data_IF_199010640085
#
_entry.id   IF_199010640085
#
_cell.length_a   1.000
_cell.length_b   1.000
_cell.length_c   1.000
_cell.angle_alpha   90.00
_cell.angle_beta   90.00
_cell.angle_gamma   90.00
#
_symmetry.space_group_name_H-M   'P 1'
#
loop_
_entity.id
_entity.type
_entity.pdbx_description
1 polymer ?
#
# COMPACT_ATOMS: atom_id res chain seq x y z
N UNK A 1 23.50 7.43 -22.68
CA UNK A 1 22.13 7.98 -22.08
C UNK A 1 21.74 8.09 -20.37
N UNK A 2 22.17 7.39 -20.12
CA UNK A 2 21.66 7.27 -18.37
C UNK A 2 21.87 8.41 -17.66
N UNK A 3 23.13 9.35 -17.83
CA UNK A 3 23.50 10.78 -17.87
C UNK A 3 22.22 11.69 -17.64
N UNK A 4 21.52 11.38 -19.14
CA UNK A 4 20.78 12.10 -19.49
C UNK A 4 18.93 12.16 -19.24
N UNK A 5 18.61 10.76 -18.18
CA UNK A 5 17.62 10.46 -17.34
C UNK A 5 18.05 10.62 -15.82
N UNK A 6 19.33 10.80 -15.74
CA UNK A 6 19.88 11.08 -14.01
C UNK A 6 18.64 11.84 -13.17
N UNK A 7 18.67 13.05 -13.83
CA UNK A 7 17.62 14.01 -13.18
C UNK A 7 16.00 13.51 -12.82
N UNK A 8 15.76 12.59 -13.42
CA UNK A 8 14.97 11.53 -12.84
C UNK A 8 14.71 10.24 -11.85
N UNK A 9 16.11 10.21 -11.56
CA UNK A 9 16.51 9.21 -10.72
C UNK A 9 16.80 7.94 -10.88
N UNK A 10 16.58 7.89 -12.87
CA UNK A 10 17.04 6.66 -13.20
C UNK A 10 17.95 5.89 -13.15
N UNK A 11 18.26 4.64 -12.88
CA UNK A 11 19.22 4.08 -12.73
C UNK A 11 19.83 3.14 -14.17
N UNK A 12 21.18 2.76 -14.17
CA UNK A 12 21.26 2.41 -15.37
C UNK A 12 20.83 0.81 -15.80
N UNK A 13 20.49 -0.30 -15.01
CA UNK A 13 18.94 -1.25 -14.94
C UNK A 13 17.85 -0.86 -15.37
N UNK A 14 17.33 0.50 -14.77
CA UNK A 14 15.92 0.74 -15.73
C UNK A 14 15.85 1.44 -17.23
N UNK A 15 17.32 2.10 -17.40
CA UNK A 15 17.68 2.73 -18.84
C UNK A 15 18.13 1.38 -19.57
N UNK A 16 18.33 0.53 -19.23
CA UNK A 16 18.44 -0.76 -20.29
C UNK A 16 16.92 -1.96 -20.11
N UNK A 17 15.52 -1.71 -18.93
CA UNK A 17 14.91 -2.33 -19.46
C UNK A 17 14.07 -1.45 -20.08
N UNK A 18 14.00 -0.38 -20.19
CA UNK A 18 13.26 0.76 -21.44
C UNK A 18 13.52 0.36 -22.56
N UNK A 19 14.90 0.62 -22.75
CA UNK A 19 15.29 0.64 -24.69
C UNK A 19 15.09 -1.20 -24.61
N UNK A 20 15.31 -2.26 -23.86
CA UNK A 20 15.00 -3.37 -24.67
C UNK A 20 13.31 -3.64 -24.38
N UNK A 21 12.52 -2.70 -23.78
CA UNK A 21 11.01 -2.78 -23.57
C UNK A 21 10.41 -1.99 -25.51
N UNK A 22 11.42 -0.41 -25.47
CA UNK A 22 10.78 0.16 -26.65
C UNK A 22 11.60 -0.93 -27.99
N UNK A 23 12.89 -1.71 -27.49
CA UNK A 23 12.84 -2.74 -28.99
C UNK A 23 13.37 -2.20 -30.03
N UNK A 24 14.07 -0.81 -29.56
CA UNK A 24 14.89 -0.29 -30.74
C UNK A 24 16.74 -0.59 -30.77
N UNK A 25 16.80 -0.77 -31.64
CA UNK A 25 18.84 -1.17 -31.65
C UNK A 25 19.38 -0.65 -31.66
N UNK A 26 20.62 -0.66 -31.19
CA UNK A 26 21.79 -0.07 -31.16
C UNK A 26 22.30 0.72 -32.18
N UNK A 27 21.46 1.87 -32.78
CA UNK A 27 21.30 2.87 -33.87
C UNK A 27 22.39 4.23 -32.22
N UNK A 28 23.37 5.19 -32.82
CA UNK A 28 23.76 6.06 -32.24
C UNK A 28 22.30 6.95 -32.15
N UNK A 29 22.24 7.39 -31.20
CA UNK A 29 21.62 8.45 -30.41
C UNK A 29 21.03 9.66 -31.23
N UNK A 30 22.43 10.23 -31.93
CA UNK A 30 22.23 10.95 -32.85
C UNK A 30 21.31 11.14 -34.39
N UNK A 31 21.17 9.60 -34.55
CA UNK A 31 20.77 9.26 -35.73
C UNK A 31 19.08 8.67 -35.30
N UNK A 32 18.21 8.57 -34.11
CA UNK A 32 17.11 8.56 -33.98
C UNK A 32 16.07 10.00 -34.40
N UNK A 33 15.53 9.28 -35.10
CA UNK A 33 13.96 10.07 -35.36
C UNK A 33 13.41 10.89 -34.31
N UNK A 34 12.57 11.88 -34.61
CA UNK A 34 12.05 12.20 -33.21
C UNK A 34 10.55 11.11 -32.82
N UNK A 35 9.74 10.61 -34.00
CA UNK A 35 9.17 9.31 -32.94
C UNK A 35 9.64 8.53 -32.63
N UNK A 36 11.27 7.67 -32.39
CA UNK A 36 11.78 7.01 -31.99
C UNK A 36 11.91 7.44 -30.58
N UNK A 37 12.81 8.84 -30.80
CA UNK A 37 12.85 9.47 -29.40
C UNK A 37 11.42 9.39 -28.34
N UNK A 38 9.96 10.14 -29.03
CA UNK A 38 8.94 10.03 -28.81
C UNK A 38 8.14 8.45 -28.28
N UNK A 39 8.78 7.59 -28.81
CA UNK A 39 8.28 5.88 -28.30
C UNK A 39 9.69 5.72 -27.42
N UNK A 40 10.55 5.76 -27.11
CA UNK A 40 11.12 5.39 -25.78
C UNK A 40 11.28 6.12 -25.05
N UNK A 41 11.09 7.95 -25.31
CA UNK A 41 10.25 8.28 -23.69
C UNK A 41 8.85 8.08 -23.28
N UNK A 42 7.97 7.02 -23.82
CA UNK A 42 6.53 6.44 -23.65
C UNK A 42 7.08 5.49 -22.65
N UNK A 43 7.80 4.52 -23.77
CA UNK A 43 8.31 3.46 -22.83
C UNK A 43 8.81 3.74 -21.45
N UNK A 44 10.17 4.45 -21.12
CA UNK A 44 10.47 5.11 -20.09
C UNK A 44 9.57 5.67 -19.23
N UNK A 45 8.46 6.17 -19.79
CA UNK A 45 7.28 6.96 -18.60
C UNK A 45 7.00 5.59 -17.93
N UNK A 46 6.15 4.54 -18.86
CA UNK A 46 5.87 3.51 -18.33
C UNK A 46 6.73 2.15 -17.37
N UNK A 47 8.15 2.24 -17.70
CA UNK A 47 8.94 1.27 -17.14
C UNK A 47 9.24 2.37 -15.55
N UNK A 48 9.73 3.48 -15.64
CA UNK A 48 10.12 4.55 -14.81
C UNK A 48 8.95 4.76 -13.43
N UNK A 49 7.75 5.30 -14.43
CA UNK A 49 6.74 5.50 -13.56
C UNK A 49 5.51 4.37 -13.47
N UNK A 50 5.14 3.39 -13.20
CA UNK A 50 4.15 2.41 -13.03
C UNK A 50 3.40 3.17 -12.18
N UNK A 51 1.54 3.36 -12.92
CA UNK A 51 0.67 4.26 -13.01
C UNK A 51 -0.36 3.53 -11.95
N UNK A 52 -1.25 4.07 -10.94
CA UNK A 52 -2.50 3.51 -10.74
C UNK A 52 -3.31 4.60 -11.02
N UNK A 53 -4.44 4.05 -11.53
CA UNK A 53 -5.64 5.16 -11.94
C UNK A 53 -6.93 4.84 -10.57
N UNK A 54 -6.89 6.28 -9.87
CA UNK A 54 -8.12 6.26 -9.00
C UNK A 54 -8.87 5.84 -9.61
N UNK A 55 -10.20 5.79 -10.16
CA UNK A 55 -11.88 6.26 -10.59
C UNK A 55 -12.60 6.94 -9.38
N UNK A 56 -12.79 7.87 -8.99
CA UNK A 56 -12.94 8.87 -7.32
C UNK A 56 -14.62 8.81 -8.02
N UNK A 57 -15.54 8.85 -7.57
CA UNK A 57 -16.67 9.59 -7.30
C UNK A 57 -17.77 8.34 -7.80
N UNK A 58 -17.25 7.08 -7.11
CA UNK A 58 -18.49 6.02 -7.50
C UNK A 58 -19.32 6.13 -6.26
N UNK A 59 -19.53 6.64 -5.21
CA UNK A 59 -20.80 7.45 -4.91
C UNK A 59 -21.87 8.18 -5.23
N UNK A 60 -21.61 9.08 -6.60
CA UNK A 60 -22.44 9.42 -7.60
C UNK A 60 -23.67 8.29 -8.28
N UNK A 61 -24.74 8.24 -8.41
CA UNK A 61 -25.72 7.52 -9.12
C UNK A 61 -25.34 7.21 -10.24
N UNK A 62 -24.74 8.15 -11.52
CA UNK A 62 -24.40 7.86 -12.47
C UNK A 62 -22.81 7.23 -12.97
N UNK A 63 -21.95 6.71 -11.41
CA UNK A 63 -20.77 6.92 -11.79
C UNK A 63 -20.35 5.43 -12.89
N UNK A 64 -21.43 4.57 -12.61
CA UNK A 64 -21.16 3.34 -13.09
C UNK A 64 -21.02 3.82 -15.08
N UNK A 65 -22.03 4.02 -15.55
CA UNK A 65 -21.47 4.53 -17.00
C UNK A 65 -20.41 5.08 -17.78
N UNK A 66 -19.45 5.56 -16.72
CA UNK A 66 -18.02 6.21 -16.62
C UNK A 66 -17.03 5.11 -16.46
N UNK A 67 -16.99 4.88 -14.81
CA UNK A 67 -16.44 3.63 -14.94
C UNK A 67 -16.67 2.36 -15.95
N UNK A 68 -17.71 2.17 -16.64
CA UNK A 68 -17.55 1.37 -17.72
C UNK A 68 -17.09 1.77 -18.90
N UNK A 69 -16.81 2.95 -19.20
CA UNK A 69 -16.17 3.39 -20.30
C UNK A 69 -15.13 3.23 -19.94
N UNK A 70 -14.21 4.02 -19.16
CA UNK A 70 -13.19 4.04 -18.50
C UNK A 70 -12.35 2.22 -18.65
N UNK A 71 -13.31 1.47 -17.88
CA UNK A 71 -12.63 0.45 -17.72
C UNK A 71 -12.33 -0.46 -19.61
N UNK A 72 -12.97 -0.09 -20.28
CA UNK A 72 -12.50 -0.78 -21.82
C UNK A 72 -11.86 -0.19 -22.51
N UNK A 73 -10.93 0.71 -21.46
CA UNK A 73 -9.88 1.74 -22.23
C UNK A 73 -8.43 1.25 -21.29
N UNK A 74 -8.62 0.94 -20.76
CA UNK A 74 -7.48 0.91 -19.43
C UNK A 74 -7.27 -0.86 -19.13
N UNK A 75 -6.36 -1.64 -19.10
CA UNK A 75 -5.98 -3.01 -18.10
C UNK A 75 -6.85 -2.61 -16.16
N UNK A 76 -7.50 -3.80 -16.21
CA UNK A 76 -8.65 -3.68 -14.81
C UNK A 76 -7.69 -3.47 -13.34
N UNK A 77 -6.18 -4.28 -13.77
CA UNK A 77 -5.32 -4.06 -12.38
C UNK A 77 -4.87 -3.12 -12.10
N UNK A 78 -4.64 -1.87 -13.15
CA UNK A 78 -4.19 -0.49 -13.10
C UNK A 78 -5.15 0.57 -12.58
N UNK A 79 -6.49 -0.01 -12.52
CA UNK A 79 -7.72 0.50 -12.22
C UNK A 79 -8.28 0.18 -10.70
N UNK A 80 -8.47 1.48 -9.79
CA UNK A 80 -9.11 1.03 -8.45
C UNK A 80 -10.53 1.95 -8.38
N UNK A 81 -11.27 1.78 -8.57
CA UNK A 81 -12.95 2.42 -7.97
C UNK A 81 -12.91 2.96 -6.46
N UNK A 82 -12.78 4.13 -6.12
CA UNK A 82 -13.09 5.01 -5.23
C UNK A 82 -13.97 6.02 -4.55
N UNK A 83 -14.23 6.34 -3.67
CA UNK A 83 -14.94 7.15 -2.61
C UNK A 83 -14.18 8.04 -1.53
N UNK A 84 -13.40 9.11 -2.31
CA UNK A 84 -12.26 9.89 -1.41
C UNK A 84 -13.56 11.04 -0.29
N UNK A 85 -14.75 11.04 -0.62
CA UNK A 85 -15.81 11.78 0.25
C UNK A 85 -15.86 10.69 1.65
N UNK A 86 -16.40 9.42 1.04
CA UNK A 86 -16.74 8.46 1.97
C UNK A 86 -15.64 7.85 2.79
N UNK A 87 -14.63 8.40 2.29
CA UNK A 87 -13.43 7.82 3.06
C UNK A 87 -13.34 9.34 4.55
N UNK A 88 -12.95 9.83 3.75
CA UNK A 88 -12.79 11.44 4.91
C UNK A 88 -14.00 11.30 5.64
N UNK A 89 -15.31 11.03 5.05
CA UNK A 89 -16.30 11.31 6.09
C UNK A 89 -16.05 10.30 7.04
N UNK A 90 -15.99 8.93 7.10
CA UNK A 90 -15.76 7.40 8.01
C UNK A 90 -14.88 8.22 8.79
N UNK A 91 -13.87 8.38 8.10
CA UNK A 91 -12.30 8.94 9.25
C UNK A 91 -12.55 9.96 9.90
N UNK A 92 -13.39 10.73 9.81
CA UNK A 92 -13.78 11.84 10.81
C UNK A 92 -14.77 11.36 11.50
N UNK A 93 -15.83 10.42 11.84
CA UNK A 93 -16.61 9.77 12.36
C UNK A 93 -16.12 8.92 13.64
N UNK A 94 -15.13 8.18 12.81
CA UNK A 94 -14.34 7.41 13.62
C UNK A 94 -13.50 8.31 14.78
N UNK A 95 -12.48 8.96 14.25
CA UNK A 95 -11.90 10.11 15.16
C UNK A 95 -12.86 10.96 16.29
N UNK A 96 -13.72 11.18 15.49
CA UNK A 96 -15.15 11.59 16.71
C UNK A 96 -15.30 10.71 17.89
N UNK A 97 -15.49 9.49 17.43
CA UNK A 97 -15.84 8.28 18.28
C UNK A 97 -17.65 8.31 17.96
N UNK A 98 -18.20 8.02 16.95
CA UNK A 98 -19.67 7.94 16.40
C UNK A 98 -19.62 6.50 15.51
N UNK A 99 -18.25 6.34 15.15
CA UNK A 99 -18.36 4.93 14.51
C UNK A 99 -17.10 4.41 14.92
N UNK A 100 -17.35 2.63 14.79
CA UNK A 100 -15.92 2.15 14.60
C UNK A 100 -15.93 1.63 13.04
N UNK A 101 -14.77 2.26 12.85
CA UNK A 101 -14.30 2.18 11.23
C UNK A 101 -12.66 1.68 11.29
N UNK A 102 -12.12 1.03 10.33
CA UNK A 102 -10.73 0.90 10.08
C UNK A 102 -10.59 1.78 9.03
N UNK A 103 -9.64 1.93 8.20
CA UNK A 103 -9.36 2.78 7.19
C UNK A 103 -9.38 1.24 6.01
N UNK A 104 -10.24 1.04 5.00
CA UNK A 104 -10.09 0.12 3.59
C UNK A 104 -10.72 -0.74 4.05
N UNK A 105 -11.38 -0.46 5.55
CA UNK A 105 -12.87 -1.87 5.99
C UNK A 105 -13.98 -1.84 4.71
N UNK A 106 -15.00 -2.64 4.62
CA UNK A 106 -16.19 -2.64 3.89
C UNK A 106 -17.13 -2.79 5.67
N UNK A 107 -16.18 -2.80 7.01
CA UNK A 107 -17.69 -2.52 7.83
C UNK A 107 -17.39 -1.30 8.72
N UNK A 108 -18.85 -0.67 8.90
CA UNK A 108 -18.63 0.21 9.76
C UNK A 108 -19.63 -0.17 10.57
N UNK A 109 -19.18 -0.39 12.02
CA UNK A 109 -20.13 -0.28 13.22
C UNK A 109 -20.35 1.26 13.90
N UNK A 110 -21.76 1.10 14.15
CA UNK A 110 -22.04 2.04 14.85
C UNK A 110 -22.91 1.78 16.26
N UNK A 111 -22.82 2.73 17.35
CA UNK A 111 -23.38 2.45 18.50
C UNK A 111 -24.60 1.18 18.64
N UNK A 112 -25.60 1.32 18.04
CA UNK A 112 -26.50 0.58 17.89
C UNK A 112 -26.08 -0.57 17.64
N UNK A 113 -25.28 -0.87 16.19
CA UNK A 113 -25.20 -2.17 15.75
C UNK A 113 -24.29 -3.04 16.66
N UNK A 114 -23.29 -1.96 17.61
CA UNK A 114 -22.90 -2.76 18.43
C UNK A 114 -23.11 -3.70 19.97
N UNK A 115 -24.57 -2.37 20.06
CA UNK A 115 -25.52 -3.03 21.06
C UNK A 115 -26.17 -4.22 20.86
N UNK A 116 -26.07 -4.41 19.64
CA UNK A 116 -26.87 -5.34 18.84
C UNK A 116 -26.05 -6.74 18.89
N UNK A 117 -25.16 -6.62 18.76
CA UNK A 117 -24.29 -7.38 18.44
C UNK A 117 -23.19 -7.95 20.23
N UNK A 118 -23.60 -7.37 21.15
CA UNK A 118 -24.11 -7.72 22.51
C UNK A 118 -23.04 -7.08 23.24
N UNK A 119 -22.60 -5.72 22.71
CA UNK A 119 -21.86 -4.62 23.66
C UNK A 119 -23.03 -4.12 24.53
N UNK A 120 -23.58 -4.11 25.77
CA UNK A 120 -24.42 -2.67 26.02
C UNK A 120 -23.76 -1.20 26.24
N UNK A 121 -22.74 -1.27 26.01
CA UNK A 121 -21.65 -0.12 25.97
C UNK A 121 -21.96 0.81 24.82
N UNK A 122 -22.19 -0.35 23.39
CA UNK A 122 -21.64 -0.07 22.36
C UNK A 122 -20.59 0.73 22.11
N UNK A 123 -19.52 -0.07 22.31
CA UNK A 123 -18.29 0.57 22.30
C UNK A 123 -17.87 1.27 22.57
N UNK A 124 -18.49 1.99 23.69
CA UNK A 124 -18.47 3.49 24.26
C UNK A 124 -18.26 4.81 23.06
N UNK A 125 -19.60 4.09 21.99
CA UNK A 125 -19.60 5.31 21.02
C UNK A 125 -20.47 5.97 21.21
N UNK A 126 -20.72 7.23 20.53
CA UNK A 126 -21.93 8.40 20.86
C UNK A 126 -22.79 8.56 20.15
N UNK A 127 -24.12 8.50 20.36
CA UNK A 127 -25.53 8.45 19.47
C UNK A 127 -25.25 9.37 18.45
N UNK A 128 -25.40 8.56 17.23
CA UNK A 128 -25.92 9.34 15.63
C UNK A 128 -26.76 10.38 15.66
N UNK A 129 -26.96 11.77 15.13
CA UNK A 129 -28.26 12.04 15.06
C UNK A 129 -28.24 11.15 13.36
N UNK A 130 -30.27 11.94 13.22
CA UNK A 130 -31.03 10.87 12.03
C UNK A 130 -30.11 11.65 10.50
N UNK A 131 -29.51 12.60 10.88
CA UNK A 131 -29.08 13.36 9.79
C UNK A 131 -27.69 12.16 9.35
N UNK A 132 -27.07 12.20 10.04
CA UNK A 132 -25.41 11.45 10.04
C UNK A 132 -25.88 10.02 9.95
N UNK A 133 -26.90 9.38 10.80
CA UNK A 133 -27.28 8.14 10.47
C UNK A 133 -27.78 7.71 8.85
N UNK A 134 -28.36 8.31 8.87
CA UNK A 134 -29.11 8.44 6.86
C UNK A 134 -27.87 8.10 6.31
N UNK A 135 -27.13 9.45 6.33
CA UNK A 135 -25.92 9.45 5.82
C UNK A 135 -24.69 8.21 5.72
N UNK A 136 -24.62 7.38 6.57
CA UNK A 136 -23.38 6.40 7.52
C UNK A 136 -24.34 4.91 6.27
N UNK A 137 -25.91 4.80 6.11
CA UNK A 137 -26.60 3.35 6.13
C UNK A 137 -26.36 4.04 4.26
N UNK A 138 -26.87 5.30 3.56
CA UNK A 138 -26.73 5.43 2.01
C UNK A 138 -25.01 5.01 2.11
N UNK A 139 -23.89 5.19 2.62
CA UNK A 139 -22.78 5.11 2.32
C UNK A 139 -22.40 4.15 2.12
N UNK A 140 -22.68 3.02 3.02
CA UNK A 140 -23.07 1.47 3.70
C UNK A 140 -23.55 0.53 2.09
N UNK A 141 -24.80 1.28 1.34
CA UNK A 141 -25.12 0.78 0.52
C UNK A 141 -24.65 1.03 -0.91
N UNK A 142 -24.60 2.38 -0.96
CA UNK A 142 -24.04 2.96 -2.43
C UNK A 142 -22.33 2.48 -2.57
N UNK A 143 -21.81 2.57 -1.66
CA UNK A 143 -20.56 2.17 -1.61
C UNK A 143 -19.57 1.06 -0.97
N UNK A 144 -19.93 0.95 0.20
CA UNK A 144 -18.97 -0.60 0.77
C UNK A 144 -19.82 -1.57 0.80
N UNK A 145 -20.86 -2.06 0.87
CA UNK A 145 -21.51 -3.13 0.00
C UNK A 145 -21.26 -3.63 -1.66
N UNK A 146 -21.12 -1.98 -2.06
CA UNK A 146 -21.34 -2.37 -3.57
C UNK A 146 -20.08 -2.84 -3.97
N UNK A 147 -18.79 -1.87 -3.46
CA UNK A 147 -17.71 -2.17 -4.23
C UNK A 147 -16.80 -2.67 -3.10
N UNK A 148 -17.16 -2.87 -1.97
CA UNK A 148 -16.19 -3.81 -0.86
C UNK A 148 -15.15 -2.69 0.03
N UNK A 149 -15.70 -1.81 -0.23
CA UNK A 149 -14.61 -0.64 0.20
C UNK A 149 -14.42 0.97 -0.16
N UNK A 150 -14.35 1.97 0.28
CA UNK A 150 -14.35 3.40 -0.06
C UNK A 150 -12.80 3.11 -1.50
N UNK A 151 -12.31 2.04 -1.62
CA UNK A 151 -10.99 1.89 -2.34
C UNK A 151 -10.04 2.83 -2.42
N UNK A 152 -9.97 4.07 -1.27
CA UNK A 152 -8.90 4.62 -1.35
C UNK A 152 -7.61 4.01 -0.40
N UNK A 153 -7.57 3.17 0.15
CA UNK A 153 -6.43 2.35 0.86
C UNK A 153 -6.10 1.50 -0.19
N UNK A 154 -7.10 1.00 -1.00
CA UNK A 154 -7.00 -0.31 -1.96
C UNK A 154 -6.01 0.31 -3.09
N UNK A 155 -6.42 2.13 -3.42
CA UNK A 155 -5.43 2.59 -4.46
C UNK A 155 -3.43 2.27 -4.01
N UNK A 156 -3.58 2.91 -2.88
CA UNK A 156 -2.18 2.68 -1.82
C UNK A 156 -1.40 1.37 -2.32
N UNK A 157 -2.20 0.18 -1.78
CA UNK A 157 -1.87 -1.32 -1.60
C UNK A 157 -1.44 -1.14 -2.81
N UNK A 158 -2.44 -1.24 -4.36
CA UNK A 158 -1.97 -1.45 -5.43
C UNK A 158 -0.90 -0.75 -5.58
N UNK A 159 -0.25 0.47 -5.40
CA UNK A 159 0.94 1.45 -5.94
C UNK A 159 1.75 0.45 -4.93
N UNK A 160 1.48 -0.12 -3.53
CA UNK A 160 2.93 -0.68 -3.68
C UNK A 160 3.39 -1.61 -3.92
N UNK A 161 2.24 -2.89 -4.65
CA UNK A 161 2.50 -3.78 -5.25
C UNK A 161 2.57 -3.54 -6.70
N UNK A 162 2.49 -3.12 -7.48
CA UNK A 162 3.12 -2.30 -8.61
C UNK A 162 4.40 -2.17 -8.53
N UNK A 163 4.92 -1.22 -7.28
CA UNK A 163 6.75 -0.88 -7.40
C UNK A 163 7.15 -2.35 -6.77
N UNK A 164 6.33 -3.38 -6.37
CA UNK A 164 6.97 -4.79 -6.02
C UNK A 164 7.49 -4.46 -4.50
N UNK A 165 6.99 -3.81 -3.79
CA UNK A 165 7.14 -3.51 -2.51
C UNK A 165 6.90 -4.26 -1.83
N UNK A 166 7.26 -5.63 -0.86
CA UNK A 166 7.19 -6.13 0.22
C UNK A 166 6.61 -5.76 1.79
N UNK A 167 6.05 -5.75 2.41
CA UNK A 167 5.78 -5.27 3.82
C UNK A 167 6.69 -6.48 4.86
N UNK A 168 7.16 -5.47 5.87
CA UNK A 168 8.63 -6.25 6.84
C UNK A 168 7.88 -5.85 8.03
N UNK A 169 7.84 -6.90 9.05
CA UNK A 169 7.55 -5.96 10.29
C UNK A 169 8.32 -6.19 11.13
N UNK A 170 9.49 -5.24 11.70
CA UNK A 170 10.33 -5.16 12.61
C UNK A 170 9.94 -5.70 14.26
N UNK A 171 9.99 -5.98 14.82
CA UNK A 171 9.67 -6.27 15.99
C UNK A 171 10.66 -6.97 17.01
N UNK A 172 10.82 -6.36 18.37
CA UNK A 172 11.45 -7.10 19.36
C UNK A 172 11.50 -8.08 19.83
N UNK A 173 9.92 -9.01 19.58
CA UNK A 173 9.73 -10.34 20.18
C UNK A 173 8.92 -10.87 19.18
N UNK A 174 9.15 -11.89 18.57
CA UNK A 174 8.63 -12.84 17.41
C UNK A 174 7.57 -13.53 18.15
N UNK A 175 7.22 -13.97 19.34
CA UNK A 175 6.31 -14.32 19.37
C UNK A 175 4.98 -13.12 20.42
N UNK A 176 5.23 -11.87 21.02
CA UNK A 176 4.39 -11.00 21.06
C UNK A 176 4.08 -10.57 19.74
N UNK A 177 5.06 -10.17 19.07
CA UNK A 177 5.33 -9.23 18.18
C UNK A 177 5.39 -7.53 18.42
N UNK A 178 5.59 -7.51 19.44
CA UNK A 178 5.95 -6.00 20.13
C UNK A 178 6.84 -5.24 20.09
N UNK A 179 6.84 -4.06 19.69
CA UNK A 179 7.88 -3.07 19.01
C UNK A 179 8.95 -2.83 20.69
N UNK A 180 8.83 -2.71 21.32
CA UNK A 180 9.58 -2.85 22.86
C UNK A 180 10.17 -1.08 23.22
N UNK A 181 8.93 -0.72 23.03
CA UNK A 181 8.49 1.08 23.66
C UNK A 181 7.59 0.79 25.10
N UNK A 182 8.59 1.15 26.06
CA UNK A 182 7.93 1.00 27.23
C UNK A 182 6.37 1.16 27.22
N UNK A 183 6.05 1.76 26.58
CA UNK A 183 4.67 2.62 26.61
C UNK A 183 3.48 1.62 25.29
N UNK A 184 4.26 1.02 24.67
CA UNK A 184 4.14 0.64 23.42
C UNK A 184 2.74 -1.01 23.34
N UNK A 185 1.54 -0.85 23.66
CA UNK A 185 0.62 -1.44 24.17
C UNK A 185 0.42 -2.55 22.12
N UNK A 186 1.01 -1.71 21.66
CA UNK A 186 0.89 -1.82 20.24
C UNK A 186 1.69 -3.21 19.44
N UNK A 187 1.08 -4.29 18.94
CA UNK A 187 1.69 -5.18 17.79
C UNK A 187 1.74 -4.63 16.49
N UNK A 188 2.95 -5.24 16.01
CA UNK A 188 3.39 -4.46 14.49
C UNK A 188 3.28 -3.17 14.40
N UNK A 189 4.04 -2.14 15.15
CA UNK A 189 4.18 -1.13 15.62
C UNK A 189 4.16 -0.27 14.25
N UNK A 190 5.64 -0.96 13.46
CA UNK A 190 6.28 -0.35 12.60
C UNK A 190 6.35 -1.28 11.41
N UNK A 191 5.88 -0.76 9.97
CA UNK A 191 6.09 -1.79 8.54
C UNK A 191 7.37 -0.86 7.91
N UNK A 192 7.82 -1.66 7.39
CA UNK A 192 8.96 -1.31 6.32
C UNK A 192 8.87 -1.28 4.76
N UNK A 193 8.93 -0.63 4.16
CA UNK A 193 8.51 -1.58 2.88
C UNK A 193 9.54 -1.41 1.99
N UNK A 194 10.38 -2.75 1.84
CA UNK A 194 10.97 -3.23 0.83
C UNK A 194 11.00 -4.03 -0.58
N UNK A 195 12.06 -3.83 -1.59
CA UNK A 195 11.71 -4.35 -3.09
C UNK A 195 11.91 -5.45 -2.95
N UNK A 196 10.83 -6.37 -3.64
CA UNK A 196 10.98 -7.70 -4.19
C UNK A 196 12.43 -8.33 -4.26
N UNK A 197 12.92 -9.08 -3.46
CA UNK A 197 13.93 -10.20 -3.97
C UNK A 197 15.05 -9.31 -2.94
N UNK A 198 14.91 -8.42 -2.09
CA UNK A 198 15.88 -8.05 -1.13
C UNK A 198 16.01 -8.92 0.26
N UNK A 199 17.12 -9.12 0.12
CA UNK A 199 17.50 -10.06 1.82
C UNK A 199 17.27 -9.60 2.96
N UNK A 200 16.69 -10.55 3.91
CA UNK A 200 17.55 -10.16 5.54
C UNK A 200 18.33 -9.30 6.02
N UNK A 201 19.26 -9.50 5.72
CA UNK A 201 20.51 -8.36 5.78
C UNK A 201 20.48 -7.28 4.90
N UNK A 202 19.70 -6.78 3.66
CA UNK A 202 18.98 -5.33 3.43
C UNK A 202 17.84 -4.65 4.22
N UNK A 203 17.04 -5.74 5.08
CA UNK A 203 16.46 -5.39 6.03
C UNK A 203 16.81 -4.87 6.82
N UNK A 204 17.45 -5.51 7.58
CA UNK A 204 18.33 -5.10 8.64
C UNK A 204 19.26 -3.91 8.60
N UNK A 205 20.05 -3.07 7.47
CA UNK A 205 20.42 -2.34 7.43
C UNK A 205 19.69 -1.40 7.23
N UNK A 206 18.60 -1.63 6.16
CA UNK A 206 17.30 -0.66 6.34
C UNK A 206 16.96 -0.04 7.84
N UNK A 207 16.66 -1.03 8.74
CA UNK A 207 15.99 -1.21 9.92
C UNK A 207 17.14 -0.30 10.77
N UNK A 208 18.05 -1.07 10.72
CA UNK A 208 19.01 -0.73 11.56
C UNK A 208 20.26 0.21 11.56
N UNK A 209 20.88 0.54 10.57
CA UNK A 209 22.04 0.93 9.96
C UNK A 209 22.65 0.53 9.70
N UNK A 210 24.05 0.96 10.06
CA UNK A 210 24.98 0.08 10.53
C UNK A 210 25.73 -0.38 12.00
N UNK A 211 24.41 -0.57 12.91
CA UNK A 211 24.23 -1.40 14.34
C UNK A 211 25.34 -2.52 13.65
N UNK A 212 25.80 -3.67 14.54
CA UNK A 212 26.19 -4.77 14.06
C UNK A 212 25.45 -5.96 14.60
N UNK A 213 24.67 -6.51 13.42
CA UNK A 213 23.48 -7.74 14.05
C UNK A 213 24.60 -9.10 14.34
N UNK A 214 23.92 -9.30 15.61
CA UNK A 214 24.62 -10.57 15.96
C UNK A 214 23.67 -11.90 15.34
N UNK A 215 22.41 -11.42 15.35
CA UNK A 215 22.02 -12.62 14.17
C UNK A 215 20.08 -12.35 14.25
N UNK A 216 19.49 -12.54 13.49
CA UNK A 216 17.86 -12.43 13.32
C UNK A 216 17.20 -13.60 13.42
N UNK A 217 15.79 -13.40 14.25
CA UNK A 217 15.07 -14.25 14.60
C UNK A 217 13.61 -13.99 13.72
N UNK A 218 13.17 -15.23 12.85
CA UNK A 218 11.58 -14.94 12.36
C UNK A 218 10.41 -15.25 13.66
N UNK A 219 9.60 -15.47 12.99
CA UNK A 219 8.35 -15.91 13.83
C UNK A 219 8.61 -17.13 14.61
N UNK A 220 8.21 -17.47 16.08
CA UNK A 220 8.55 -18.70 16.51
C UNK A 220 10.04 -18.91 16.73
N UNK A 221 10.70 -17.85 17.28
CA UNK A 221 12.25 -17.31 17.72
C UNK A 221 13.21 -18.41 16.81
N UNK A 222 12.71 -18.72 15.51
CA UNK A 222 13.51 -19.79 14.32
C UNK A 222 14.79 -18.36 13.88
N UNK A 223 16.02 -19.04 13.89
CA UNK A 223 17.01 -18.51 13.10
C UNK A 223 16.71 -18.44 11.51
N UNK A 224 16.90 -16.95 11.35
CA UNK A 224 17.09 -16.52 9.97
C UNK A 224 18.69 -15.98 9.52
N UNK A 225 18.53 -16.84 7.80
CA UNK A 225 19.96 -15.95 7.52
C UNK A 225 19.87 -15.20 6.61
N UNK A 226 21.04 -14.32 6.85
CA UNK A 226 20.50 -13.10 6.22
C UNK A 226 20.94 -12.62 4.67
N UNK A 227 21.30 -13.80 3.43
CA UNK A 227 20.67 -14.09 2.72
C UNK A 227 19.61 -14.54 2.23
N UNK A 228 18.80 -15.00 3.10
CA UNK A 228 17.61 -15.15 2.89
C UNK A 228 16.63 -14.52 2.39
N UNK A 229 15.68 -14.88 1.47
CA UNK A 229 14.99 -13.73 0.67
C UNK A 229 13.87 -13.84 1.29
N UNK A 230 13.09 -12.00 1.84
CA UNK A 230 11.83 -11.71 2.03
C UNK A 230 10.53 -11.38 1.38
N UNK A 231 9.92 -11.80 1.47
CA UNK A 231 8.29 -12.37 0.89
C UNK A 231 7.38 -12.27 1.73
N UNK A 232 6.43 -11.44 1.21
CA UNK A 232 5.05 -11.95 1.98
C UNK A 232 4.40 -13.06 2.65
N UNK A 233 4.48 -13.52 3.87
CA UNK A 233 3.92 -14.92 4.44
C UNK A 233 5.78 -15.79 4.62
N UNK A 234 6.68 -14.77 4.24
CA UNK A 234 8.38 -15.63 4.78
C UNK A 234 9.44 -14.64 4.90
N UNK A 235 9.19 -14.60 6.02
CA UNK A 235 10.52 -13.16 6.66
C UNK A 235 10.28 -11.93 6.94
N UNK A 236 8.70 -12.29 6.53
CA UNK A 236 8.35 -10.43 6.85
C UNK A 236 7.88 -9.75 8.30
N UNK A 237 8.57 -10.49 9.14
CA UNK A 237 8.33 -10.42 10.41
C UNK A 237 9.45 -10.97 11.22
N UNK A 238 10.77 -10.21 11.16
CA UNK A 238 11.82 -9.98 11.98
C UNK A 238 12.04 -9.22 13.12
N UNK A 239 13.42 -9.80 13.60
CA UNK A 239 13.72 -9.54 14.85
C UNK A 239 15.18 -9.35 15.03
N UNK A 240 15.88 -8.07 15.23
CA UNK A 240 17.17 -7.74 15.24
C UNK A 240 17.85 -8.11 16.23
N UNK A 241 18.63 -8.74 16.52
CA UNK A 241 19.48 -8.86 17.83
C UNK A 241 20.85 -7.64 17.42
N UNK A 242 20.62 -6.93 18.29
CA UNK A 242 22.11 -6.31 18.28
C UNK A 242 23.46 -7.00 19.09
N UNK A 243 24.61 -6.86 18.16
CA UNK A 243 26.06 -7.40 18.98
C UNK A 243 26.06 -6.51 19.82
N UNK A 244 27.50 -6.95 20.47
CA UNK A 244 28.21 -5.83 21.39
C UNK A 244 29.09 -5.72 20.15
N UNK A 245 29.68 -4.24 19.52
CA UNK A 245 30.73 -4.03 19.05
C UNK A 245 31.99 -4.57 19.89
#
# INVERSE_FOLDING_TARGET
MQGQFSGYGATAAVVGRTLDRAAVRAEPLEEWSDETVAHVVRCFVDEKFPTVIALNKIDHPDADKNVAKIAKMHDPRALVLCSAISEVFLRKMAKQGYVRYVEGSDVVDTRDDLVAQGDPAGGGLRDLDDKNRNRIENLKDMVLYRFGSTGVVQVLSRAAELLGLVPVFPVRNTTTFGSGAAESRFVFRDCVLVRKGSTVGDVARKVMGDAPIAYVEGVGSLRVAEDDLVAVGKNDVLSFKVGRA
#
